data_IF_625686308112
#
_entry.id   IF_625686308112
#
_cell.length_a   1.000
_cell.length_b   1.000
_cell.length_c   1.000
_cell.angle_alpha   90.00
_cell.angle_beta   90.00
_cell.angle_gamma   90.00
#
_symmetry.space_group_name_H-M   'P 1'
#
loop_
_entity.id
_entity.type
_entity.pdbx_description
1 polymer ?
#
# COMPACT_ATOMS: atom_id res chain seq x y z
N UNK A 1 22.01 32.76 -7.57
CA UNK A 1 21.75 30.71 -8.29
C UNK A 1 20.63 31.50 -8.44
N UNK A 2 19.63 31.18 -9.45
CA UNK A 2 18.21 30.76 -9.73
C UNK A 2 18.26 29.36 -9.34
N UNK A 3 17.51 29.21 -8.70
CA UNK A 3 16.78 27.95 -8.71
C UNK A 3 15.63 27.73 -9.76
N UNK A 4 16.30 26.51 -10.82
CA UNK A 4 15.31 25.87 -11.72
C UNK A 4 14.58 25.95 -11.30
N UNK A 5 12.92 26.67 -11.51
CA UNK A 5 11.90 26.19 -11.28
C UNK A 5 11.76 24.88 -12.23
N UNK A 6 11.68 23.78 -11.99
CA UNK A 6 10.89 22.56 -12.33
C UNK A 6 9.46 22.94 -13.21
N UNK A 7 9.69 22.44 -14.42
CA UNK A 7 8.65 22.48 -15.14
C UNK A 7 7.26 21.58 -14.98
N UNK A 8 5.69 21.83 -15.00
CA UNK A 8 5.20 21.31 -14.91
C UNK A 8 4.88 19.70 -15.33
N UNK A 9 5.55 19.45 -16.12
CA UNK A 9 5.95 17.68 -16.96
C UNK A 9 6.72 16.98 -15.60
N UNK A 10 7.76 18.10 -15.47
CA UNK A 10 8.89 17.23 -14.60
C UNK A 10 7.78 16.88 -12.94
N UNK A 11 7.07 17.74 -12.64
CA UNK A 11 6.30 17.58 -11.85
C UNK A 11 5.20 16.30 -12.00
N UNK A 12 4.49 16.40 -12.75
CA UNK A 12 3.92 15.46 -13.32
C UNK A 12 4.12 14.13 -13.18
N UNK A 13 5.55 13.78 -13.71
CA UNK A 13 6.36 12.94 -13.84
C UNK A 13 6.38 11.92 -12.38
N UNK A 14 7.23 13.10 -11.37
CA UNK A 14 7.63 12.96 -10.29
C UNK A 14 6.34 12.18 -9.64
N UNK A 15 5.26 12.83 -9.70
CA UNK A 15 4.44 12.44 -8.72
C UNK A 15 3.54 11.02 -9.76
N UNK A 16 3.68 10.97 -10.66
CA UNK A 16 3.15 9.33 -11.37
C UNK A 16 4.39 8.29 -10.73
N UNK A 17 5.44 8.64 -10.66
CA UNK A 17 6.66 8.07 -9.82
C UNK A 17 6.59 7.07 -8.48
N UNK A 18 5.91 8.70 -8.21
CA UNK A 18 5.37 8.48 -6.71
C UNK A 18 4.49 7.45 -5.93
N UNK A 19 3.31 7.90 -7.14
CA UNK A 19 2.31 6.91 -6.92
C UNK A 19 2.44 5.62 -7.54
N UNK A 20 3.26 4.94 -8.31
CA UNK A 20 4.34 3.96 -8.41
C UNK A 20 4.46 3.02 -7.05
N UNK A 21 5.47 4.08 -6.52
CA UNK A 21 6.46 3.50 -5.31
C UNK A 21 5.52 3.11 -4.65
N UNK A 22 4.37 4.07 -3.84
CA UNK A 22 3.91 4.30 -2.85
C UNK A 22 2.69 2.86 -2.81
N UNK A 23 2.63 2.88 -4.38
CA UNK A 23 1.33 1.82 -4.68
C UNK A 23 1.71 0.52 -4.52
N UNK A 24 3.07 0.01 -4.67
CA UNK A 24 4.65 -0.99 -4.76
C UNK A 24 4.30 -1.53 -2.69
N UNK A 25 4.65 -0.04 -2.29
CA UNK A 25 4.52 -0.70 -0.68
C UNK A 25 3.84 -0.92 -0.20
N UNK A 26 2.55 -0.36 -0.48
CA UNK A 26 1.23 -1.26 -0.26
C UNK A 26 0.88 -2.50 -0.22
N UNK A 27 1.61 -2.47 -1.63
CA UNK A 27 1.22 -4.05 -2.28
C UNK A 27 2.56 -5.09 -1.69
N UNK A 28 3.53 -4.85 -1.29
CA UNK A 28 4.24 -5.36 -0.11
C UNK A 28 4.08 -5.43 1.35
N UNK A 29 3.39 -4.76 2.16
CA UNK A 29 2.40 -4.72 2.65
C UNK A 29 1.52 -5.63 3.37
N UNK A 30 0.41 -6.20 2.14
CA UNK A 30 -0.71 -6.29 1.89
C UNK A 30 -0.39 -7.85 1.50
N UNK A 31 1.19 -8.16 0.98
CA UNK A 31 1.42 -9.54 0.64
C UNK A 31 2.16 -10.29 1.79
N UNK A 32 2.50 -9.60 3.05
CA UNK A 32 2.51 -9.92 3.94
C UNK A 32 1.71 -9.94 5.21
N UNK A 33 0.45 -9.15 5.28
CA UNK A 33 -0.32 -9.14 6.25
C UNK A 33 -1.32 -10.59 5.73
N UNK A 34 -1.77 -10.23 4.58
CA UNK A 34 -2.64 -11.87 3.94
C UNK A 34 -2.71 -12.66 4.66
N UNK A 35 -1.19 -13.28 4.03
CA UNK A 35 -1.32 -15.14 4.73
C UNK A 35 -1.83 -15.59 6.02
N UNK A 36 -2.19 -14.37 6.97
CA UNK A 36 -2.21 -14.61 8.68
C UNK A 36 -3.91 -13.52 8.84
N UNK A 37 -4.46 -13.32 7.40
CA UNK A 37 -5.95 -12.76 7.48
C UNK A 37 -6.82 -13.80 7.68
N UNK A 38 -8.23 -14.37 8.37
CA UNK A 38 -9.00 -15.51 8.72
C UNK A 38 -8.39 -16.96 7.65
N UNK A 39 -7.79 -17.87 8.01
CA UNK A 39 -7.57 -18.95 7.70
C UNK A 39 -8.30 -20.25 8.44
N UNK A 40 -8.60 -20.87 7.72
CA UNK A 40 -9.23 -22.36 8.28
C UNK A 40 -7.90 -22.95 8.68
N UNK A 41 -6.48 -23.02 8.40
CA UNK A 41 -5.52 -23.15 9.17
C UNK A 41 -4.58 -22.03 9.82
N UNK A 42 -4.34 -22.09 10.79
CA UNK A 42 -3.32 -20.85 11.65
C UNK A 42 -1.84 -20.87 11.67
N UNK A 43 -1.71 -21.70 11.47
CA UNK A 43 -0.30 -22.36 11.54
C UNK A 43 0.35 -21.33 10.60
N UNK A 44 2.01 -21.68 11.27
CA UNK A 44 3.07 -20.45 10.63
C UNK A 44 2.93 -21.08 9.65
N UNK A 45 3.55 -22.79 9.28
CA UNK A 45 3.69 -23.38 7.85
C UNK A 45 2.83 -22.86 6.66
N UNK A 46 1.37 -22.71 7.09
CA UNK A 46 0.06 -22.89 6.28
C UNK A 46 0.50 -21.19 6.06
N UNK A 47 1.22 -19.90 6.65
CA UNK A 47 1.19 -18.75 5.86
C UNK A 47 1.96 -18.80 5.66
N UNK A 48 3.00 -19.17 5.33
CA UNK A 48 4.06 -19.24 5.17
C UNK A 48 3.84 -19.69 3.35
N UNK A 49 3.07 -20.79 2.99
CA UNK A 49 2.39 -21.39 2.02
C UNK A 49 1.59 -20.33 1.06
N UNK A 50 0.84 -19.63 2.10
CA UNK A 50 0.29 -18.73 1.41
C UNK A 50 0.97 -17.65 1.27
N UNK A 51 1.92 -17.14 1.82
CA UNK A 51 2.60 -16.18 1.59
C UNK A 51 3.66 -15.98 0.23
N UNK A 52 3.83 -17.08 -0.41
CA UNK A 52 4.74 -17.80 -1.57
C UNK A 52 3.00 -17.84 -2.81
N UNK A 53 1.90 -17.78 -2.46
CA UNK A 53 1.50 -17.75 -3.07
C UNK A 53 0.78 -16.84 -3.73
N UNK A 54 0.90 -15.66 -2.73
CA UNK A 54 0.46 -14.32 -2.82
C UNK A 54 1.88 -12.90 -3.94
N UNK A 55 2.96 -14.02 -3.84
CA UNK A 55 3.90 -13.18 -4.39
C UNK A 55 4.00 -12.27 -5.57
N UNK A 56 3.23 -13.31 -6.40
CA UNK A 56 2.79 -12.60 -7.48
C UNK A 56 1.77 -12.18 -8.00
N UNK A 57 0.93 -12.11 -7.34
CA UNK A 57 -0.51 -10.92 -7.17
C UNK A 57 -0.58 -9.84 -7.39
N UNK A 58 -1.52 -8.95 -7.54
CA UNK A 58 -1.30 -7.47 -8.13
C UNK A 58 -2.21 -7.30 -6.98
N UNK A 59 -1.52 -5.83 -6.83
CA UNK A 59 -1.95 -4.72 -5.91
C UNK A 59 -4.08 -4.82 -5.93
N UNK A 60 -4.45 -5.00 -6.97
CA UNK A 60 -6.28 -4.26 -7.12
C UNK A 60 -6.22 -6.68 -6.55
N UNK A 61 -5.60 -7.32 -6.83
CA UNK A 61 -6.08 -8.63 -6.49
C UNK A 61 -6.10 -8.58 -4.56
N UNK A 62 -4.74 -8.31 -4.62
CA UNK A 62 -4.47 -8.29 -3.65
C UNK A 62 -5.73 -7.20 -2.22
N UNK A 63 -5.84 -6.19 -2.39
CA UNK A 63 -6.81 -5.30 -2.33
C UNK A 63 -8.39 -6.13 -1.73
N UNK A 64 -8.81 -6.72 -3.12
CA UNK A 64 -9.98 -7.56 -2.86
C UNK A 64 -9.84 -8.31 -2.16
N UNK A 65 -9.08 -9.03 -1.43
CA UNK A 65 -9.14 -10.12 -0.61
C UNK A 65 -8.62 -9.61 0.75
N UNK A 66 -7.99 -8.55 1.03
CA UNK A 66 -8.23 -7.71 2.26
C UNK A 66 -9.44 -7.06 2.97
N UNK A 67 -10.05 -6.44 1.61
CA UNK A 67 -11.53 -6.55 1.24
C UNK A 67 -13.01 -7.72 2.64
N UNK A 68 -12.24 -8.64 1.33
CA UNK A 68 -13.06 -10.22 1.91
C UNK A 68 -13.10 -10.66 2.93
N UNK A 69 -11.51 -10.13 3.56
CA UNK A 69 -10.85 -10.58 4.75
C UNK A 69 -11.22 -10.12 6.28
N UNK A 70 -11.65 -9.12 5.81
CA UNK A 70 -12.08 -7.94 6.63
C UNK A 70 -13.46 -7.75 7.36
N UNK A 71 -13.38 -7.75 8.64
CA UNK A 71 -15.24 -8.18 9.45
C UNK A 71 -15.70 -6.59 8.92
N UNK A 72 -15.24 -5.45 8.19
CA UNK A 72 -16.01 -4.74 8.06
C UNK A 72 -17.45 -5.04 6.97
N UNK A 73 -18.33 -4.53 7.56
CA UNK A 73 -19.55 -4.23 6.72
C UNK A 73 -20.08 -2.91 6.05
N UNK A 74 -19.12 -1.92 6.19
CA UNK A 74 -18.82 -0.92 5.18
C UNK A 74 -18.63 -1.23 3.46
N UNK A 75 -19.98 -0.50 3.24
CA UNK A 75 -20.03 -0.79 1.76
C UNK A 75 -19.10 0.35 1.30
N UNK A 76 -18.93 1.10 2.40
CA UNK A 76 -18.33 2.50 1.59
C UNK A 76 -16.30 2.34 1.80
N UNK A 77 -16.39 1.60 2.42
CA UNK A 77 -15.09 1.01 2.62
C UNK A 77 -14.23 0.17 1.62
N UNK A 78 -15.22 -0.80 0.82
CA UNK A 78 -14.96 -1.75 -0.12
C UNK A 78 -15.09 -1.16 -1.50
N UNK A 79 -16.08 0.35 -1.41
CA UNK A 79 -16.04 1.03 -2.48
C UNK A 79 -15.10 1.95 -2.38
N UNK A 80 -14.55 2.70 -1.29
CA UNK A 80 -13.27 3.38 -1.31
C UNK A 80 -11.93 2.69 -1.89
N UNK A 81 -11.74 1.52 -1.24
CA UNK A 81 -10.58 0.47 -2.12
C UNK A 81 -10.80 0.72 -3.21
N UNK A 82 -11.26 0.07 -4.00
CA UNK A 82 -11.71 -0.53 -5.20
C UNK A 82 -11.82 0.97 -6.34
N UNK A 83 -12.26 2.27 -5.65
CA UNK A 83 -11.81 3.31 -6.17
C UNK A 83 -9.95 3.80 -5.90
N UNK A 84 -9.50 3.69 -5.35
CA UNK A 84 -8.09 3.60 -5.32
C UNK A 84 -7.49 3.35 -6.19
N UNK A 85 -7.95 1.99 -6.04
CA UNK A 85 -7.12 0.65 -7.53
C UNK A 85 -7.32 1.06 -8.57
N UNK A 86 -8.51 1.59 -9.31
CA UNK A 86 -9.05 2.13 -10.04
C UNK A 86 -8.08 3.37 -10.53
N UNK A 87 -8.37 4.23 -9.61
CA UNK A 87 -7.59 5.85 -9.94
C UNK A 87 -5.93 5.49 -9.96
N UNK A 88 -5.46 4.50 -9.09
CA UNK A 88 -4.28 4.38 -9.41
C UNK A 88 -3.88 3.75 -11.06
N UNK A 89 -4.54 2.79 -11.53
CA UNK A 89 -4.44 1.80 -12.62
C UNK A 89 -4.64 3.09 -13.65
N UNK A 90 -5.76 4.08 -14.03
CA UNK A 90 -5.99 5.18 -14.45
C UNK A 90 -4.34 6.07 -14.57
N UNK A 91 -3.78 6.00 -13.52
CA UNK A 91 -2.39 6.50 -13.84
C UNK A 91 -1.33 5.78 -14.21
N UNK A 92 -1.60 4.70 -13.94
CA UNK A 92 -0.25 3.51 -14.55
C UNK A 92 -0.07 3.18 -15.57
N UNK A 93 -1.73 3.01 -16.29
CA UNK A 93 -1.66 1.97 -17.69
C UNK A 93 -2.61 2.86 -18.42
N UNK A 94 -3.16 4.52 -18.16
CA UNK A 94 -4.29 4.97 -18.63
C UNK A 94 -4.08 6.02 -18.88
N UNK A 95 -2.83 6.88 -18.42
CA UNK A 95 -2.38 8.18 -18.33
C UNK A 95 -2.71 9.44 -19.36
N UNK A 96 -2.39 8.74 -20.49
CA UNK A 96 -2.71 9.95 -21.18
C UNK A 96 -4.07 9.92 -22.29
N UNK A 97 -4.80 8.75 -21.60
CA UNK A 97 -6.10 8.64 -22.19
C UNK A 97 -7.25 9.30 -20.76
N UNK A 98 -6.40 9.66 -19.71
CA UNK A 98 -7.08 10.28 -18.37
C UNK A 98 -6.87 11.27 -18.44
N UNK A 99 -5.62 11.86 -18.67
CA UNK A 99 -4.91 13.21 -18.49
C UNK A 99 -4.51 13.78 -19.62
N UNK A 100 -4.61 13.33 -20.83
CA UNK A 100 -3.83 13.38 -22.24
C UNK A 100 -3.96 15.15 -22.66
N UNK A 101 -5.85 15.18 -22.29
CA UNK A 101 -6.22 16.37 -23.30
C UNK A 101 -6.07 17.63 -22.04
N UNK A 102 -5.58 17.26 -20.80
CA UNK A 102 -5.83 18.44 -19.89
C UNK A 102 -3.77 18.97 -20.00
N UNK A 103 -3.28 17.92 -20.67
CA UNK A 103 -1.81 18.49 -20.27
C UNK A 103 -1.36 18.86 -21.69
N UNK A 104 -2.02 18.31 -22.76
CA UNK A 104 -2.18 19.15 -24.35
C UNK A 104 -2.64 20.61 -24.34
N UNK A 105 -3.65 20.83 -23.46
CA UNK A 105 -4.37 22.09 -23.49
C UNK A 105 -3.60 23.39 -22.69
N UNK A 106 -2.57 22.72 -21.70
CA UNK A 106 -2.37 23.61 -21.03
C UNK A 106 -2.45 23.73 -19.14
N UNK A 107 -3.55 22.74 -19.21
CA UNK A 107 -4.22 22.49 -17.68
C UNK A 107 -3.41 21.70 -16.80
N UNK A 108 -2.11 21.60 -16.45
CA UNK A 108 -1.26 21.19 -15.98
C UNK A 108 -1.57 20.95 -14.67
N UNK A 109 -2.28 22.66 -13.97
CA UNK A 109 -2.68 22.58 -12.22
C UNK A 109 -3.69 21.77 -12.27
N UNK A 110 -4.60 21.18 -12.74
CA UNK A 110 -5.90 20.38 -12.64
C UNK A 110 -5.22 18.62 -12.30
N UNK A 111 -4.39 18.33 -13.31
CA UNK A 111 -3.80 17.44 -13.28
C UNK A 111 -2.93 17.07 -12.24
N UNK A 112 -1.90 18.32 -11.69
CA UNK A 112 -1.06 18.11 -10.64
C UNK A 112 -1.95 18.04 -9.33
N UNK A 113 -3.18 18.68 -9.34
CA UNK A 113 -3.44 18.72 -7.75
C UNK A 113 -4.90 17.00 -7.91
N UNK A 114 -5.11 17.04 -9.14
CA UNK A 114 -5.74 15.16 -9.06
C UNK A 114 -5.05 14.59 -8.71
N UNK A 115 -3.07 14.34 -9.04
CA UNK A 115 -2.12 13.30 -8.77
C UNK A 115 -2.15 13.90 -7.21
N UNK A 116 -1.44 14.95 -6.83
CA UNK A 116 -1.61 14.95 -5.37
C UNK A 116 -2.36 14.34 -4.58
N UNK A 117 -3.61 14.52 -4.90
CA UNK A 117 -4.74 13.90 -4.09
C UNK A 117 -4.87 12.57 -3.81
N UNK A 118 -4.53 12.00 -5.02
CA UNK A 118 -4.25 10.62 -5.16
C UNK A 118 -3.51 10.13 -4.23
N UNK A 119 -2.00 10.64 -4.64
CA UNK A 119 -0.76 10.19 -3.86
C UNK A 119 -1.03 10.19 -2.40
N UNK A 120 -1.66 11.55 -1.96
CA UNK A 120 -2.21 11.57 -0.57
C UNK A 120 -3.22 10.58 -0.31
N UNK A 121 -3.84 10.00 -0.98
CA UNK A 121 -4.68 8.58 -0.24
C UNK A 121 -4.08 7.59 -0.44
N UNK A 122 -3.09 7.55 -1.20
CA UNK A 122 -2.28 6.21 -1.07
C UNK A 122 -1.14 6.28 -0.03
N UNK A 123 -1.06 7.12 0.45
CA UNK A 123 0.00 7.20 1.53
C UNK A 123 -0.84 7.21 2.51
N UNK A 124 -2.29 7.36 3.19
CA UNK A 124 -2.71 7.06 4.25
C UNK A 124 -3.36 5.42 3.44
N UNK A 125 -3.69 5.14 2.79
CA UNK A 125 -3.95 3.93 2.55
C UNK A 125 -3.00 2.63 2.94
N UNK A 126 -1.64 3.29 2.11
CA UNK A 126 -0.37 2.25 3.28
C UNK A 126 0.52 2.68 4.31
N UNK A 127 0.34 3.70 4.73
CA UNK A 127 0.46 3.58 6.43
C UNK A 127 -1.09 2.69 7.32
N UNK A 128 -1.86 2.70 6.34
CA UNK A 128 -3.02 1.65 7.69
C UNK A 128 -2.48 0.63 7.16
N UNK A 129 -2.19 0.05 6.11
CA UNK A 129 -1.69 -1.34 5.71
C UNK A 129 -0.36 -1.53 6.69
N UNK A 130 0.85 -0.43 6.44
CA UNK A 130 1.79 -0.93 7.85
C UNK A 130 1.41 -0.86 9.03
N UNK A 131 0.65 -0.05 9.30
CA UNK A 131 0.03 -0.20 11.03
C UNK A 131 -0.34 -1.97 11.29
N UNK A 132 -1.05 -2.07 9.95
CA UNK A 132 -1.60 -3.84 10.26
C UNK A 132 -0.37 -4.78 10.25
N UNK A 133 0.62 -4.51 9.53
CA UNK A 133 1.82 -5.58 8.98
C UNK A 133 2.57 -5.23 10.64
N UNK A 134 2.56 -4.02 11.01
CA UNK A 134 3.34 -4.14 12.84
C UNK A 134 2.55 -5.11 13.33
N UNK A 135 0.66 -4.69 13.59
CA UNK A 135 0.29 -5.74 14.42
C UNK A 135 0.81 -7.24 14.52
N UNK A 136 0.60 -7.24 12.92
CA UNK A 136 0.74 -9.15 12.60
C UNK A 136 2.09 -8.90 12.88
N UNK A 137 2.89 -8.75 12.98
CA UNK A 137 4.45 -8.69 13.47
C UNK A 137 4.65 -9.11 14.84
N UNK A 138 3.73 -8.02 15.60
CA UNK A 138 4.00 -8.13 16.98
C UNK A 138 3.09 -9.63 17.13
N UNK A 139 2.50 -10.02 17.04
CA UNK A 139 1.11 -11.14 16.99
C UNK A 139 2.04 -11.98 16.92
N UNK A 140 3.06 -12.37 15.63
CA UNK A 140 3.89 -12.88 15.24
C UNK A 140 4.81 -13.70 16.78
N UNK A 141 5.35 -12.30 17.09
CA UNK A 141 6.52 -12.65 18.56
C UNK A 141 5.62 -13.04 19.61
N UNK A 142 4.71 -12.21 20.36
CA UNK A 142 3.67 -12.27 21.36
C UNK A 142 3.61 -13.77 21.29
N UNK A 143 3.05 -14.45 20.13
CA UNK A 143 2.58 -15.83 20.41
C UNK A 143 3.30 -17.05 19.77
N UNK A 144 3.76 -16.58 18.85
CA UNK A 144 4.52 -17.93 18.30
C UNK A 144 6.18 -17.95 18.41
N UNK A 145 6.85 -16.68 19.00
CA UNK A 145 7.95 -17.13 19.44
C UNK A 145 8.36 -16.23 21.03
N UNK A 146 7.48 -16.53 21.39
CA UNK A 146 7.57 -15.59 23.03
C UNK A 146 8.35 -16.77 23.74
N UNK A 147 8.58 -17.78 23.79
CA UNK A 147 9.66 -18.65 24.30
C UNK A 147 10.62 -19.13 24.16
N UNK A 148 10.70 -18.51 22.49
CA UNK A 148 11.92 -19.09 21.74
C UNK A 148 13.42 -18.02 21.97
N UNK A 149 14.98 -18.19 21.44
CA UNK A 149 15.58 -17.57 21.25
C UNK A 149 15.18 -15.97 20.41
N UNK A 150 14.70 -16.58 19.45
CA UNK A 150 14.03 -15.33 18.72
C UNK A 150 13.68 -14.11 19.29
N UNK A 151 12.69 -14.34 20.26
CA UNK A 151 11.96 -13.70 20.38
C UNK A 151 12.40 -11.66 20.83
N UNK A 152 13.46 -11.51 21.41
CA UNK A 152 14.77 -10.73 21.27
C UNK A 152 15.08 -9.53 19.74
N UNK A 153 15.28 -10.55 19.58
CA UNK A 153 15.39 -9.92 17.93
C UNK A 153 14.25 -9.55 16.98
N UNK A 154 13.28 -10.19 17.39
CA UNK A 154 12.05 -9.62 16.60
C UNK A 154 10.96 -8.37 17.31
N UNK A 155 11.45 -8.76 18.78
CA UNK A 155 11.33 -7.67 19.91
C UNK A 155 11.75 -6.10 19.28
N UNK A 156 13.06 -6.34 19.15
CA UNK A 156 14.03 -5.27 18.07
C UNK A 156 13.45 -4.69 17.23
N UNK A 157 13.21 -5.49 16.50
CA UNK A 157 12.73 -5.73 14.59
C UNK A 157 11.28 -4.55 15.00
N UNK A 158 10.46 -4.71 15.91
CA UNK A 158 8.99 -4.43 15.94
C UNK A 158 8.96 -2.96 16.73
N UNK A 159 10.07 -2.59 17.29
CA UNK A 159 10.99 -1.56 18.06
C UNK A 159 11.40 -0.42 16.72
N UNK A 160 11.98 -0.97 16.27
CA UNK A 160 12.58 0.04 15.14
C UNK A 160 11.40 0.15 14.40
N UNK A 161 10.45 -1.00 13.72
CA UNK A 161 9.26 -0.33 12.45
C UNK A 161 8.68 0.51 13.36
N UNK A 162 7.95 0.06 14.63
CA UNK A 162 7.35 1.06 15.20
C UNK A 162 7.87 2.58 15.26
N UNK A 163 8.81 2.86 15.55
CA UNK A 163 9.49 4.43 15.08
C UNK A 163 9.56 4.63 13.69
N UNK A 164 9.18 3.93 12.89
CA UNK A 164 9.26 4.07 11.31
C UNK A 164 7.73 4.65 11.34
N UNK A 165 6.64 3.78 11.63
CA UNK A 165 5.15 3.82 11.67
C UNK A 165 4.85 5.60 12.17
N UNK A 166 5.68 5.87 13.21
CA UNK A 166 5.85 7.25 13.82
C UNK A 166 5.93 8.19 13.58
N UNK A 167 6.96 7.89 12.98
CA UNK A 167 7.40 9.09 12.22
C UNK A 167 7.00 9.77 10.48
#
# INVERSE_FOLDING_TARGET
>A
MATSQRSDNEKILLLVGAIVLVSQDAERYLKFTLPFVKSEDPSLGAALKRAEKLRKRTLGELTGRFVDASTSNSVDFAQHMAYLVAARNQVVHHFNETYGAQVSSGAHQDVLDALETLLANLKSYRTGLEQIALTVLEGLRDVTFRDTPEYSEISELCASFRSQVAS
#
